data_IF_031410756755
#
_entry.id   IF_031410756755
#
_cell.length_a   1.000
_cell.length_b   1.000
_cell.length_c   1.000
_cell.angle_alpha   90.00
_cell.angle_beta   90.00
_cell.angle_gamma   90.00
#
_symmetry.space_group_name_H-M   'P 1'
#
loop_
_entity.id
_entity.type
_entity.pdbx_description
1 polymer ?
#
# COMPACT_ATOMS: atom_id res chain seq x y z
N UNK A 1 24.81 28.94 10.88
CA UNK A 1 23.90 28.04 9.83
C UNK A 1 24.99 27.46 9.18
N UNK A 2 24.67 26.06 9.08
CA UNK A 2 25.34 24.93 8.32
C UNK A 2 24.30 24.78 6.79
N UNK A 3 25.43 24.77 5.86
CA UNK A 3 25.25 24.67 4.69
C UNK A 3 25.01 23.64 3.99
N UNK A 4 24.14 22.83 3.04
CA UNK A 4 24.03 21.49 2.09
C UNK A 4 24.18 21.87 0.64
N UNK A 5 24.08 21.49 -0.30
CA UNK A 5 24.32 20.89 -1.60
C UNK A 5 22.73 20.20 -1.71
N UNK A 6 22.08 19.48 -1.05
CA UNK A 6 20.66 18.87 -1.08
C UNK A 6 20.68 18.61 0.60
N UNK A 7 19.11 18.77 0.90
CA UNK A 7 18.75 18.04 1.85
C UNK A 7 17.37 17.28 1.58
N UNK A 8 17.46 15.95 2.22
CA UNK A 8 16.59 14.81 2.16
C UNK A 8 15.70 15.02 3.07
N UNK A 9 14.95 15.39 3.37
CA UNK A 9 13.73 14.86 4.61
C UNK A 9 12.96 13.33 4.67
N UNK A 10 13.07 12.82 5.16
CA UNK A 10 12.78 11.51 5.15
C UNK A 10 13.52 10.05 4.88
N UNK A 11 13.60 9.22 5.25
CA UNK A 11 14.79 7.69 4.83
C UNK A 11 14.24 7.25 4.32
N UNK A 12 13.04 6.74 4.29
CA UNK A 12 11.94 5.81 3.65
C UNK A 12 12.51 5.81 1.82
N UNK A 13 12.09 6.43 1.04
CA UNK A 13 12.14 6.20 -0.75
C UNK A 13 12.94 7.21 -0.59
N UNK A 14 13.06 8.27 0.24
CA UNK A 14 14.28 9.80 0.02
C UNK A 14 15.41 8.87 0.51
N UNK A 15 15.94 8.51 1.13
CA UNK A 15 17.06 7.69 1.16
C UNK A 15 17.62 7.20 0.06
N UNK A 16 17.25 6.84 -1.58
CA UNK A 16 17.54 6.52 -2.63
C UNK A 16 18.16 7.55 -3.40
N UNK A 17 17.95 8.68 -2.85
CA UNK A 17 18.29 10.30 -3.56
C UNK A 17 19.83 10.83 -3.30
N UNK A 18 20.25 10.06 -2.07
CA UNK A 18 21.48 10.61 -1.52
C UNK A 18 22.57 9.57 -2.89
N UNK A 19 23.48 10.33 -3.28
CA UNK A 19 23.72 10.01 -4.41
C UNK A 19 25.07 9.77 -4.02
N UNK A 20 26.22 8.64 -4.77
CA UNK A 20 27.37 7.45 -4.35
C UNK A 20 28.57 9.00 -4.57
N UNK A 21 28.70 9.94 -5.57
CA UNK A 21 29.55 10.82 -6.05
C UNK A 21 28.96 12.44 -6.11
N UNK A 22 28.88 12.99 -4.87
CA UNK A 22 28.17 14.21 -4.61
C UNK A 22 28.85 15.46 -5.14
N UNK A 23 28.02 15.88 -5.83
CA UNK A 23 29.26 17.46 -5.84
C UNK A 23 29.33 18.12 -4.48
N UNK A 24 28.58 17.59 -3.24
CA UNK A 24 29.27 18.46 -1.94
C UNK A 24 28.08 17.76 -1.17
N UNK A 25 28.06 18.35 0.02
CA UNK A 25 27.70 17.97 1.81
C UNK A 25 26.19 17.75 0.96
N UNK A 26 25.29 16.43 1.81
CA UNK A 26 23.90 16.21 1.97
C UNK A 26 23.44 16.44 3.59
N UNK A 27 22.38 16.94 3.27
CA UNK A 27 21.47 16.59 4.84
C UNK A 27 20.80 15.44 4.50
N UNK A 28 20.34 14.24 5.28
CA UNK A 28 19.73 13.02 5.47
C UNK A 28 18.61 13.80 6.74
N UNK A 29 17.51 14.13 6.83
CA UNK A 29 16.49 14.39 8.33
C UNK A 29 15.70 13.00 8.34
N UNK A 30 15.77 12.36 9.33
CA UNK A 30 14.68 11.84 9.91
C UNK A 30 14.41 11.46 11.43
N UNK A 31 12.72 12.16 11.37
CA UNK A 31 12.20 12.09 12.85
C UNK A 31 12.00 10.98 13.97
N UNK A 32 12.28 9.81 12.99
CA UNK A 32 11.54 8.50 13.32
C UNK A 32 12.70 7.48 13.61
N UNK A 33 12.29 5.81 13.54
CA UNK A 33 13.30 5.06 12.92
C UNK A 33 13.57 5.18 11.55
N UNK A 34 14.97 4.70 11.11
CA UNK A 34 15.19 4.84 9.37
C UNK A 34 14.73 3.67 8.86
N UNK A 35 14.31 4.17 7.81
CA UNK A 35 13.81 3.48 6.59
C UNK A 35 12.64 3.30 6.44
N UNK A 36 11.76 3.79 6.53
CA UNK A 36 10.22 5.17 6.62
C UNK A 36 9.13 3.56 6.96
N UNK A 37 8.05 4.10 6.78
CA UNK A 37 6.75 3.64 7.16
C UNK A 37 6.86 2.05 6.22
N UNK A 38 7.21 1.71 5.26
CA UNK A 38 7.11 0.21 4.06
C UNK A 38 8.69 -0.61 5.15
N UNK A 39 9.27 -0.39 5.80
CA UNK A 39 10.20 -1.09 5.94
C UNK A 39 9.52 -1.37 7.14
N UNK A 40 9.53 -0.24 8.44
CA UNK A 40 9.35 -0.66 9.81
C UNK A 40 8.26 -0.96 10.21
N UNK A 41 6.43 -0.55 9.54
CA UNK A 41 5.30 -0.27 10.01
C UNK A 41 4.00 -0.82 8.80
N UNK A 42 5.22 -1.71 7.75
CA UNK A 42 4.27 -0.98 6.19
C UNK A 42 4.01 -2.38 5.31
N UNK A 43 4.20 -2.09 4.46
CA UNK A 43 4.53 -3.58 3.64
C UNK A 43 5.03 -4.84 4.00
N UNK A 44 6.61 -4.67 4.31
CA UNK A 44 7.53 -5.44 4.66
C UNK A 44 6.67 -6.19 5.77
N UNK A 45 6.79 -5.82 7.25
CA UNK A 45 6.00 -6.56 8.11
C UNK A 45 4.76 -7.13 7.70
N UNK A 46 3.94 -6.16 7.23
CA UNK A 46 2.34 -6.64 6.82
C UNK A 46 2.47 -7.94 5.93
N UNK A 47 3.56 -8.55 5.05
CA UNK A 47 3.36 -9.64 4.66
C UNK A 47 4.24 -10.71 4.87
N UNK A 48 5.20 -10.39 5.42
CA UNK A 48 5.29 -11.80 6.92
C UNK A 48 4.37 -11.90 7.32
N UNK A 49 3.85 -11.00 8.31
CA UNK A 49 2.37 -11.59 8.85
C UNK A 49 1.19 -12.10 8.06
N UNK A 50 0.80 -11.57 7.01
CA UNK A 50 0.27 -12.56 5.65
C UNK A 50 0.82 -13.50 5.68
N UNK A 51 2.18 -13.88 5.10
CA UNK A 51 2.13 -15.22 4.79
C UNK A 51 2.01 -16.05 5.83
N UNK A 52 2.36 -15.52 7.16
CA UNK A 52 1.96 -16.65 8.03
C UNK A 52 0.49 -17.27 8.44
N UNK A 53 -0.32 -15.99 7.80
CA UNK A 53 -2.03 -16.39 7.95
C UNK A 53 -2.36 -17.52 6.98
N UNK A 54 -1.68 -17.41 5.85
CA UNK A 54 -1.42 -18.10 4.42
C UNK A 54 -1.37 -19.29 4.85
N UNK A 55 -0.11 -19.64 5.56
CA UNK A 55 0.37 -21.22 5.85
C UNK A 55 -0.83 -21.21 6.94
N UNK A 56 -1.48 -20.87 7.95
CA UNK A 56 -2.39 -21.22 8.68
C UNK A 56 -3.52 -21.62 8.32
N UNK A 57 -3.79 -21.34 7.11
CA UNK A 57 -4.85 -21.39 6.34
C UNK A 57 -4.64 -21.81 5.94
N UNK A 58 -3.71 -22.88 4.90
CA UNK A 58 -3.46 -24.13 4.32
C UNK A 58 -3.76 -25.16 5.06
N UNK A 59 -2.78 -25.25 6.17
CA UNK A 59 -3.18 -26.21 7.34
C UNK A 59 -4.78 -26.65 7.43
N UNK A 60 -5.04 -25.42 7.99
CA UNK A 60 -6.79 -25.81 7.80
C UNK A 60 -7.32 -26.04 6.40
N UNK A 61 -6.62 -26.02 5.21
CA UNK A 61 -7.76 -26.42 4.12
C UNK A 61 -7.03 -28.20 3.77
N UNK A 62 -6.56 -28.65 4.47
CA UNK A 62 -5.42 -29.62 4.30
C UNK A 62 -6.33 -30.65 4.27
N UNK A 63 -7.65 -31.30 5.06
CA UNK A 63 -8.29 -31.93 5.15
C UNK A 63 -9.30 -32.16 3.82
N UNK A 64 -9.16 -30.79 2.93
CA UNK A 64 -10.22 -30.75 1.47
C UNK A 64 -9.16 -31.38 0.29
N UNK A 65 -8.18 -31.55 1.06
CA UNK A 65 -6.84 -32.75 -0.48
C UNK A 65 -6.78 -33.93 0.52
N UNK A 66 -7.37 -34.51 1.27
CA UNK A 66 -7.08 -35.76 2.28
C UNK A 66 -5.60 -35.71 3.06
N UNK A 67 -5.33 -34.78 3.12
CA UNK A 67 -4.40 -34.54 4.15
C UNK A 67 -5.20 -34.24 5.54
N UNK A 68 -4.28 -35.21 6.68
CA UNK A 68 -4.59 -34.55 8.03
C UNK A 68 -3.27 -33.77 8.86
N UNK A 69 -4.32 -32.54 9.41
CA UNK A 69 -3.76 -31.42 9.74
C UNK A 69 -4.12 -30.98 10.36
N UNK A 70 -3.36 -30.18 11.77
CA UNK A 70 -4.24 -29.09 12.65
C UNK A 70 -3.35 -28.57 13.22
N UNK A 71 -3.27 -27.16 12.92
CA UNK A 71 -3.43 -25.45 13.54
C UNK A 71 -3.48 -25.83 14.93
N UNK A 72 -2.48 -26.45 16.16
CA UNK A 72 -2.90 -26.91 17.67
C UNK A 72 -2.34 -25.62 18.15
N UNK A 73 -1.58 -24.30 17.74
CA UNK A 73 -0.92 -23.59 18.76
C UNK A 73 -0.59 -22.35 17.69
N UNK A 74 -0.91 -20.84 17.74
CA UNK A 74 -0.18 -19.87 17.22
C UNK A 74 0.63 -19.39 18.31
N UNK A 75 1.89 -19.39 18.39
CA UNK A 75 3.00 -18.36 19.12
C UNK A 75 2.79 -17.16 18.23
N UNK A 76 2.38 -15.88 18.90
CA UNK A 76 2.22 -14.72 18.84
C UNK A 76 3.26 -13.98 18.82
N UNK A 77 3.82 -14.06 19.58
CA UNK A 77 5.47 -13.41 20.18
C UNK A 77 6.36 -13.92 19.49
N UNK A 78 6.69 -15.87 18.95
CA UNK A 78 7.66 -15.91 18.12
C UNK A 78 7.70 -15.61 16.72
N UNK A 79 5.90 -15.42 15.81
CA UNK A 79 6.26 -14.30 15.02
C UNK A 79 6.38 -12.86 15.02
N UNK A 80 6.06 -12.53 15.66
CA UNK A 80 6.54 -11.05 15.90
C UNK A 80 8.33 -11.03 15.82
N UNK A 81 8.88 -11.60 17.14
CA UNK A 81 10.28 -11.58 16.83
C UNK A 81 11.08 -12.17 15.81
N UNK A 82 10.15 -13.01 15.14
CA UNK A 82 10.74 -13.56 13.22
C UNK A 82 10.96 -11.96 12.76
N UNK A 83 9.57 -11.55 12.97
CA UNK A 83 8.91 -10.35 11.90
C UNK A 83 10.03 -9.00 12.16
N UNK A 84 10.22 -8.80 13.34
CA UNK A 84 10.56 -7.67 13.99
C UNK A 84 12.47 -7.67 14.18
N UNK A 85 12.96 -8.80 14.46
CA UNK A 85 14.72 -8.70 14.65
C UNK A 85 15.22 -8.47 13.39
N UNK A 86 14.24 -9.34 12.16
CA UNK A 86 15.54 -8.59 11.24
C UNK A 86 14.65 -6.93 10.61
N UNK A 87 14.11 -6.61 10.83
CA UNK A 87 13.19 -4.93 10.20
C UNK A 87 14.37 -4.22 10.94
N UNK A 88 14.63 -3.94 12.66
CA UNK A 88 15.63 -3.85 13.47
C UNK A 88 17.09 -3.61 12.95
N UNK A 89 17.55 -5.08 12.75
CA UNK A 89 18.19 -5.07 12.52
C UNK A 89 19.17 -4.25 10.63
N UNK A 90 17.77 -4.27 9.65
CA UNK A 90 17.90 -3.53 8.64
C UNK A 90 17.75 -1.98 8.63
N UNK A 91 17.14 -1.64 9.49
CA UNK A 91 16.95 -0.13 9.94
C UNK A 91 18.54 0.21 10.45
N UNK A 92 18.66 -0.44 11.82
CA UNK A 92 19.96 -0.14 12.23
C UNK A 92 21.18 -0.17 11.48
N UNK A 93 21.22 -1.25 10.19
CA UNK A 93 22.42 -1.70 9.26
C UNK A 93 22.13 -0.25 8.11
N UNK A 94 20.91 0.05 7.76
CA UNK A 94 20.80 1.22 7.10
C UNK A 94 21.62 2.63 7.61
N UNK A 95 20.88 2.85 9.20
CA UNK A 95 21.21 4.23 9.44
C UNK A 95 22.70 4.31 10.00
N UNK A 96 23.50 3.11 10.03
CA UNK A 96 24.93 3.02 10.48
C UNK A 96 25.51 3.09 8.91
N UNK A 97 25.28 2.64 8.06
CA UNK A 97 25.65 2.98 6.28
C UNK A 97 25.75 4.36 6.56
N UNK A 98 24.72 5.23 6.37
CA UNK A 98 24.33 6.37 6.38
C UNK A 98 25.24 7.47 7.13
N UNK A 99 24.95 7.04 8.53
CA UNK A 99 25.97 8.06 9.16
C UNK A 99 27.91 7.50 9.10
N UNK A 100 27.82 6.75 8.40
CA UNK A 100 29.44 6.47 8.09
C UNK A 100 29.86 6.78 6.65
N UNK A 101 28.62 7.61 5.98
CA UNK A 101 28.88 8.10 4.35
C UNK A 101 29.72 9.67 4.98
N UNK A 102 31.03 9.66 4.53
CA UNK A 102 31.93 10.65 4.41
C UNK A 102 31.05 12.34 4.48
N UNK A 103 30.39 12.45 2.89
CA UNK A 103 29.49 13.49 2.56
C UNK A 103 28.05 13.38 3.02
N UNK A 104 28.08 12.50 4.19
CA UNK A 104 26.40 12.76 4.67
C UNK A 104 26.25 13.26 6.00
N UNK A 105 25.49 14.33 6.51
CA UNK A 105 25.07 14.47 7.77
C UNK A 105 23.98 14.33 8.22
N UNK A 106 23.59 12.76 8.63
CA UNK A 106 22.77 12.58 8.98
C UNK A 106 22.16 12.89 10.47
N UNK A 107 20.96 13.75 10.14
CA UNK A 107 19.56 14.21 11.12
C UNK A 107 18.79 13.54 12.22
N UNK A 108 18.76 13.17 13.10
CA UNK A 108 17.78 12.74 13.34
C UNK A 108 17.08 13.74 14.11
N UNK A 109 15.56 13.87 13.83
CA UNK A 109 14.91 15.21 14.52
C UNK A 109 13.98 15.59 13.09
N UNK A 110 12.66 16.25 13.74
CA UNK A 110 11.83 16.64 12.52
C UNK A 110 12.42 18.11 12.03
N UNK A 111 12.59 18.02 10.42
CA UNK A 111 12.45 19.49 10.17
C UNK A 111 11.57 20.12 9.85
N UNK A 112 11.67 21.71 9.84
CA UNK A 112 10.32 22.14 9.71
C UNK A 112 10.85 23.23 8.74
N UNK A 113 10.45 23.72 7.47
CA UNK A 113 11.02 25.20 7.25
C UNK A 113 10.79 26.31 7.56
N UNK A 114 11.72 27.83 7.77
CA UNK A 114 11.76 28.65 8.23
C UNK A 114 12.08 29.95 7.62
N UNK A 115 12.10 29.50 6.02
CA UNK A 115 12.33 30.22 5.16
C UNK A 115 12.82 29.59 3.78
N UNK A 116 12.36 30.31 2.54
CA UNK A 116 12.89 29.58 1.19
C UNK A 116 14.22 28.61 1.34
N UNK A 117 14.12 27.51 1.42
CA UNK A 117 15.61 26.63 1.21
C UNK A 117 15.90 26.63 2.61
N UNK A 118 15.53 27.23 3.72
CA UNK A 118 15.85 27.07 4.92
C UNK A 118 15.25 26.40 6.07
N UNK A 119 15.76 25.14 6.87
CA UNK A 119 15.15 24.16 7.49
C UNK A 119 16.20 24.55 9.37
N UNK A 120 14.71 24.11 10.06
CA UNK A 120 14.85 23.76 11.51
C UNK A 120 14.94 22.77 11.91
N UNK A 121 15.66 21.46 12.44
CA UNK A 121 15.70 20.61 13.10
C UNK A 121 15.64 20.61 14.35
N UNK A 122 14.40 19.36 14.97
CA UNK A 122 13.88 20.13 16.70
C UNK A 122 14.03 21.38 17.16
N UNK A 123 13.69 22.69 16.24
CA UNK A 123 13.43 23.61 16.79
C UNK A 123 15.13 24.56 17.11
N UNK A 124 16.50 23.66 17.01
CA UNK A 124 17.29 24.25 17.52
C UNK A 124 18.58 24.16 17.12
N UNK A 125 18.18 23.38 15.35
CA UNK A 125 19.12 23.29 14.59
C UNK A 125 19.21 24.37 13.41
N UNK A 126 19.21 25.50 13.19
CA UNK A 126 19.45 25.65 11.58
C UNK A 126 20.21 25.04 10.77
N UNK A 127 19.93 24.73 9.34
CA UNK A 127 20.58 24.14 8.40
C UNK A 127 19.78 25.42 6.92
N UNK A 128 20.47 25.34 5.76
CA UNK A 128 20.15 25.49 4.64
C UNK A 128 20.53 24.63 3.66
N UNK A 129 20.01 24.47 2.47
CA UNK A 129 20.29 23.72 1.31
C UNK A 129 19.79 24.63 -0.54
N UNK A 130 20.98 24.64 -1.05
CA UNK A 130 20.23 24.59 -2.42
C UNK A 130 19.37 24.05 -2.73
N UNK A 131 19.38 22.69 -2.23
CA UNK A 131 18.20 21.81 -3.12
C UNK A 131 17.61 21.08 -1.75
N UNK A 132 16.19 20.74 -2.02
CA UNK A 132 15.73 20.20 -0.70
C UNK A 132 14.70 19.24 -1.56
N UNK A 133 14.59 17.74 -0.93
CA UNK A 133 13.50 17.13 -0.90
C UNK A 133 12.39 16.47 -0.48
N UNK A 134 11.18 17.22 0.04
CA UNK A 134 10.52 16.47 0.79
C UNK A 134 9.79 15.04 0.61
N UNK A 135 10.25 13.78 1.55
CA UNK A 135 9.81 12.34 0.61
C UNK A 135 9.18 11.90 2.46
N UNK A 136 8.75 12.62 3.41
CA UNK A 136 7.73 12.51 4.28
C UNK A 136 7.09 11.31 4.81
N UNK A 137 6.63 10.90 3.37
CA UNK A 137 5.42 10.06 3.18
C UNK A 137 3.90 10.35 3.77
N UNK A 138 3.33 9.22 4.94
CA UNK A 138 2.35 10.13 5.25
C UNK A 138 1.99 8.49 6.25
N UNK A 139 0.73 9.35 7.18
CA UNK A 139 -0.21 8.42 8.22
C UNK A 139 -1.18 8.02 8.30
N UNK A 140 -1.20 7.04 9.13
CA UNK A 140 -2.96 6.77 9.22
C UNK A 140 -4.01 7.42 9.49
N UNK A 141 -5.18 8.11 9.08
CA UNK A 141 -5.81 9.01 9.35
C UNK A 141 -6.67 8.28 11.06
N UNK A 142 -6.96 8.73 11.92
CA UNK A 142 -8.29 8.40 13.08
C UNK A 142 -9.22 9.73 13.29
N UNK A 143 -10.32 9.07 12.70
CA UNK A 143 -11.76 10.10 12.62
C UNK A 143 -11.78 10.35 14.21
N UNK A 144 -11.96 11.80 14.18
CA UNK A 144 -12.35 12.80 15.14
C UNK A 144 -13.28 11.66 16.65
N UNK A 145 -14.31 11.23 15.82
CA UNK A 145 -15.46 10.33 16.81
C UNK A 145 -14.39 9.29 17.73
N UNK A 146 -13.21 8.51 17.12
CA UNK A 146 -12.21 7.58 17.82
C UNK A 146 -11.50 8.51 18.23
N UNK A 147 -10.62 9.28 18.25
CA UNK A 147 -9.79 10.24 18.60
C UNK A 147 -10.10 10.63 20.08
N UNK A 148 -10.88 11.39 19.57
CA UNK A 148 -11.91 12.25 21.29
C UNK A 148 -12.38 10.81 22.09
N UNK A 149 -12.44 9.79 21.67
CA UNK A 149 -13.69 9.09 22.24
C UNK A 149 -12.68 8.68 23.75
N UNK A 150 -11.70 8.18 23.70
CA UNK A 150 -10.84 7.64 25.30
C UNK A 150 -10.75 6.78 25.53
N UNK A 151 -10.75 5.66 24.23
CA UNK A 151 -11.00 4.37 24.43
C UNK A 151 -9.34 4.13 23.49
N UNK A 152 -9.08 3.17 24.43
CA UNK A 152 -7.94 2.43 23.17
C UNK A 152 -7.84 2.04 21.75
N UNK A 153 -6.92 2.99 20.93
CA UNK A 153 -7.31 1.88 19.84
C UNK A 153 -5.61 1.82 18.98
N UNK A 154 -5.48 1.02 17.99
CA UNK A 154 -4.65 0.65 17.23
C UNK A 154 -4.81 0.77 15.69
N UNK A 155 -3.64 1.19 14.66
CA UNK A 155 -3.66 1.78 13.85
C UNK A 155 -2.76 0.89 13.10
N UNK A 156 -2.18 1.03 11.78
CA UNK A 156 -1.56 0.14 11.01
C UNK A 156 0.02 0.17 11.45
N UNK A 157 0.32 1.62 12.13
CA UNK A 157 1.81 1.30 13.04
C UNK A 157 2.04 1.19 13.95
N UNK A 158 0.92 0.42 14.83
CA UNK A 158 0.94 -0.25 15.99
C UNK A 158 0.12 -1.69 16.41
N UNK A 159 -0.61 -2.55 15.19
CA UNK A 159 -1.02 -2.88 15.52
C UNK A 159 -0.37 -4.52 15.65
N UNK A 160 0.59 -4.49 15.37
CA UNK A 160 1.61 -5.43 14.28
C UNK A 160 2.64 -6.01 15.77
N UNK A 161 2.57 -4.99 16.52
CA UNK A 161 3.48 -4.91 17.89
C UNK A 161 2.61 -5.09 19.05
N UNK A 162 1.07 -4.93 19.21
CA UNK A 162 0.44 -6.25 20.36
C UNK A 162 0.90 -6.91 21.29
N UNK A 163 1.04 -7.11 22.57
CA UNK A 163 1.55 -8.02 23.13
C UNK A 163 0.82 -9.29 23.20
N UNK A 164 -0.26 -9.63 23.05
CA UNK A 164 -0.73 -11.02 22.69
C UNK A 164 -2.22 -10.87 21.74
N UNK A 165 -2.40 -12.01 20.71
CA UNK A 165 -4.06 -11.38 19.97
C UNK A 165 -4.74 -12.03 21.12
N UNK A 166 -6.06 -10.61 20.31
CA UNK A 166 -7.09 -10.42 21.29
C UNK A 166 -8.42 -12.13 20.63
N UNK A 167 -8.87 -12.12 21.53
CA UNK A 167 -10.21 -13.06 20.66
C UNK A 167 -11.06 -12.49 19.84
N UNK A 168 -10.86 -10.99 19.52
CA UNK A 168 -11.96 -10.39 18.58
C UNK A 168 -11.40 -8.72 18.06
N UNK A 169 -11.43 -8.56 17.51
CA UNK A 169 -11.30 -7.38 16.52
C UNK A 169 -12.44 -6.35 15.92
N UNK A 170 -12.29 -5.60 15.98
CA UNK A 170 -13.29 -4.11 15.40
C UNK A 170 -12.62 -3.11 14.47
N UNK A 171 -12.65 -3.78 12.89
CA UNK A 171 -11.60 -2.65 12.18
C UNK A 171 -12.72 -1.77 11.82
N UNK A 172 -12.02 -0.41 11.76
CA UNK A 172 -13.17 0.69 11.53
C UNK A 172 -12.25 1.51 9.89
N UNK A 173 -13.05 0.81 8.80
CA UNK A 173 -12.04 1.20 7.24
C UNK A 173 -12.34 -0.36 6.49
N UNK A 174 -12.74 -0.22 5.13
CA UNK A 174 -13.03 -1.08 4.27
C UNK A 174 -11.82 -1.30 3.19
N UNK A 175 -10.85 -0.11 2.99
CA UNK A 175 -9.66 -0.13 2.69
C UNK A 175 -8.49 -0.97 2.52
N UNK A 176 -7.71 -1.54 1.68
CA UNK A 176 -6.72 -2.86 1.56
C UNK A 176 -6.22 -2.75 2.78
N UNK A 177 -5.71 -1.89 3.70
CA UNK A 177 -5.10 -2.27 4.80
C UNK A 177 -6.15 -2.65 5.71
N UNK A 178 -7.40 -2.18 6.13
CA UNK A 178 -8.09 -2.81 6.66
C UNK A 178 -8.35 -4.33 6.24
N UNK A 179 -8.23 -5.05 5.00
CA UNK A 179 -8.38 -6.37 4.50
C UNK A 179 -7.22 -7.07 4.68
N UNK A 180 -6.31 -6.68 4.41
CA UNK A 180 -4.89 -7.46 5.17
C UNK A 180 -4.90 -7.54 6.25
N UNK A 181 -5.21 -6.99 7.36
CA UNK A 181 -5.45 -6.65 8.98
C UNK A 181 -6.55 -7.94 8.83
N UNK A 182 -7.42 -7.79 8.65
CA UNK A 182 -8.64 -8.69 8.86
C UNK A 182 -8.33 -10.34 8.32
N UNK A 183 -7.00 -10.24 7.22
CA UNK A 183 -7.16 -11.77 6.92
C UNK A 183 -5.89 -11.79 7.83
N UNK A 184 -4.51 -11.42 7.56
CA UNK A 184 -3.77 -11.61 9.14
C UNK A 184 -4.26 -12.29 10.45
N UNK A 185 -5.00 -11.55 10.98
CA UNK A 185 -5.94 -11.82 12.76
C UNK A 185 -6.85 -13.07 12.23
N UNK A 186 -7.68 -12.85 11.43
CA UNK A 186 -8.40 -14.19 10.92
C UNK A 186 -7.97 -15.33 10.76
N UNK A 187 -6.77 -15.17 9.77
CA UNK A 187 -5.76 -16.38 9.67
C UNK A 187 -5.02 -17.04 11.13
N UNK A 188 -5.17 -16.08 11.92
CA UNK A 188 -4.14 -16.84 12.93
C UNK A 188 -5.25 -16.67 14.24
N UNK A 189 -7.05 -16.80 13.60
CA UNK A 189 -7.66 -17.59 14.36
C UNK A 189 -8.82 -16.45 15.73
N UNK A 190 -8.58 -14.83 15.23
CA UNK A 190 -8.97 -13.71 15.66
C UNK A 190 -10.38 -13.43 14.80
N UNK A 191 -11.24 -13.53 15.55
CA UNK A 191 -12.75 -13.12 15.00
C UNK A 191 -12.45 -11.33 14.73
N UNK A 192 -12.94 -11.15 13.27
CA UNK A 192 -12.97 -10.27 12.62
C UNK A 192 -14.26 -9.39 12.29
N UNK A 193 -14.75 -7.94 12.60
CA UNK A 193 -15.89 -7.29 12.82
C UNK A 193 -15.36 -6.29 11.80
N UNK A 194 -15.76 -5.91 10.76
CA UNK A 194 -15.02 -4.34 9.85
C UNK A 194 -16.67 -3.96 9.82
N UNK A 195 -16.23 -2.57 10.07
CA UNK A 195 -17.23 -1.78 9.82
C UNK A 195 -16.95 -0.26 8.27
N UNK A 196 -17.52 -0.05 7.65
CA UNK A 196 -17.21 0.85 6.49
C UNK A 196 -18.31 1.51 6.24
N UNK A 197 -18.41 2.75 5.77
CA UNK A 197 -19.15 3.83 5.57
C UNK A 197 -19.39 3.32 4.37
N UNK A 198 -18.73 2.83 2.94
CA UNK A 198 -19.01 2.71 2.08
C UNK A 198 -19.86 1.43 1.54
N UNK A 199 -20.49 1.67 0.75
CA UNK A 199 -21.54 0.45 0.05
C UNK A 199 -20.82 -1.45 -0.22
N UNK A 200 -19.38 -1.31 -0.22
CA UNK A 200 -18.61 -1.99 -0.48
C UNK A 200 -17.60 -2.44 -0.19
N UNK A 201 -16.44 -3.20 0.25
CA UNK A 201 -14.55 -3.03 0.74
C UNK A 201 -13.89 -2.85 -0.45
N UNK A 202 -12.89 -2.51 -0.53
CA UNK A 202 -11.91 -2.01 -1.52
C UNK A 202 -12.52 -1.13 -2.83
N UNK A 203 -13.87 0.21 -2.21
CA UNK A 203 -14.43 0.97 -3.39
C UNK A 203 -13.37 1.19 -4.29
N UNK A 204 -12.37 1.62 -4.42
CA UNK A 204 -11.51 2.28 -5.13
C UNK A 204 -10.75 1.39 -6.63
N UNK A 205 -11.32 -0.38 -6.19
CA UNK A 205 -10.59 -1.39 -7.26
C UNK A 205 -11.55 -1.34 -8.37
N UNK A 206 -11.53 -2.32 -9.26
CA UNK A 206 -12.66 -2.41 -10.23
C UNK A 206 -13.92 -3.23 -9.45
N UNK A 207 -15.25 -2.24 -9.74
CA UNK A 207 -16.27 -2.62 -9.46
C UNK A 207 -16.65 -4.18 -9.39
N UNK A 208 -16.48 -4.96 -9.91
CA UNK A 208 -16.54 -6.58 -10.54
C UNK A 208 -15.89 -7.22 -9.14
N UNK A 209 -14.26 -6.45 -8.89
CA UNK A 209 -13.50 -7.13 -8.09
C UNK A 209 -13.82 -7.39 -6.88
N UNK A 210 -14.43 -5.72 -6.41
CA UNK A 210 -14.71 -5.02 -5.18
C UNK A 210 -16.10 -5.66 -4.80
N UNK A 211 -16.66 -5.85 -5.71
CA UNK A 211 -18.04 -6.90 -4.95
C UNK A 211 -17.79 -8.37 -4.78
N UNK A 212 -16.98 -9.12 -5.54
CA UNK A 212 -17.05 -10.04 -5.59
C UNK A 212 -15.84 -10.49 -4.32
N UNK A 213 -15.06 -9.64 -3.70
CA UNK A 213 -14.26 -9.93 -2.37
C UNK A 213 -15.27 -9.48 -1.68
N UNK A 214 -16.07 -8.03 -1.54
CA UNK A 214 -16.71 -8.29 -0.38
C UNK A 214 -18.30 -8.77 0.19
N UNK A 215 -18.33 -9.88 -0.73
CA UNK A 215 -19.41 -11.37 -0.75
C UNK A 215 -18.55 -12.79 -0.27
N UNK A 216 -16.85 -12.50 -0.55
CA UNK A 216 -15.75 -13.34 -0.14
C UNK A 216 -15.97 -12.74 1.52
N UNK A 217 -15.37 -11.42 1.39
CA UNK A 217 -15.29 -11.43 2.95
C UNK A 217 -16.67 -11.29 3.69
N UNK A 218 -17.92 -11.16 3.83
CA UNK A 218 -19.51 -11.35 4.31
C UNK A 218 -19.09 -13.00 4.36
N UNK A 219 -18.54 -13.42 4.07
CA UNK A 219 -18.37 -15.50 4.18
C UNK A 219 -17.26 -16.10 5.58
N UNK A 220 -16.34 -14.69 5.52
CA UNK A 220 -15.32 -15.61 6.54
C UNK A 220 -15.37 -14.32 7.98
N UNK A 221 -16.04 -12.97 7.69
CA UNK A 221 -15.87 -12.13 8.44
C UNK A 221 -17.44 -11.34 8.90
N UNK A 222 -17.72 -10.70 9.81
CA UNK A 222 -18.87 -9.51 10.09
C UNK A 222 -18.54 -8.53 9.46
N UNK A 223 -19.00 -8.35 8.88
CA UNK A 223 -18.90 -7.03 7.92
C UNK A 223 -20.30 -6.05 7.77
N UNK A 224 -19.93 -4.42 8.26
CA UNK A 224 -20.90 -3.99 8.20
C UNK A 224 -20.38 -2.99 7.62
N UNK A 225 -21.70 -2.63 6.21
CA UNK A 225 -21.37 -1.63 5.09
C UNK A 225 -22.91 -0.97 5.05
N UNK A 226 -22.08 0.42 4.58
CA UNK A 226 -22.92 1.58 4.20
C UNK A 226 -23.28 2.11 6.16
N UNK A 227 -22.04 2.05 6.76
CA UNK A 227 -22.52 1.89 8.33
C UNK A 227 -21.70 3.12 8.59
N UNK A 228 -21.99 4.41 9.64
CA UNK A 228 -21.31 5.46 9.79
C UNK A 228 -21.29 5.11 11.39
N UNK A 229 -19.84 5.55 11.64
CA UNK A 229 -19.72 5.12 13.43
C UNK A 229 -20.20 6.86 13.55
N UNK A 230 -20.92 6.60 15.19
CA UNK A 230 -21.52 7.68 15.87
C UNK A 230 -20.84 7.94 17.42
N UNK A 231 -20.50 6.88 17.83
CA UNK A 231 -19.51 6.44 19.03
C UNK A 231 -18.97 5.47 19.34
N UNK A 232 -17.71 5.81 19.62
CA UNK A 232 -16.88 4.51 20.20
C UNK A 232 -17.01 4.79 22.23
N UNK A 233 -16.90 3.38 22.60
CA UNK A 233 -16.71 3.65 24.27
C UNK A 233 -16.25 2.63 24.59
N UNK A 234 -16.13 2.29 26.13
CA UNK A 234 -15.62 1.28 26.64
C UNK A 234 -17.17 -0.33 26.97
N UNK A 235 -16.68 -1.20 26.50
CA UNK A 235 -17.71 -2.40 27.26
C UNK A 235 -17.16 -3.48 27.93
N UNK A 236 -17.64 -3.13 29.08
CA UNK A 236 -17.09 -3.80 30.07
C UNK A 236 -15.86 -3.80 30.62
N UNK A 237 -14.86 -4.22 31.21
CA UNK A 237 -13.49 -4.00 31.82
C UNK A 237 -12.47 -4.08 31.01
N UNK A 238 -12.70 -4.91 29.74
CA UNK A 238 -11.76 -5.01 28.41
C UNK A 238 -12.11 -4.90 27.47
N UNK A 239 -13.53 -4.72 26.71
CA UNK A 239 -14.08 -5.02 25.63
C UNK A 239 -14.20 -3.48 25.10
N UNK A 240 -14.30 -3.18 23.80
CA UNK A 240 -14.93 -1.78 23.12
C UNK A 240 -16.32 -2.02 22.61
N UNK A 241 -17.15 -1.11 22.45
CA UNK A 241 -18.19 -1.36 21.46
C UNK A 241 -17.84 0.24 20.77
N UNK A 242 -18.55 0.38 19.16
CA UNK A 242 -18.64 1.19 18.24
C UNK A 242 -19.93 0.98 17.96
N UNK A 243 -20.55 2.44 18.63
CA UNK A 243 -22.12 2.61 17.96
C UNK A 243 -22.25 3.20 17.11
N UNK A 244 -23.06 2.78 15.75
CA UNK A 244 -23.14 2.73 14.28
C UNK A 244 -24.52 3.99 14.55
N UNK A 245 -24.90 4.71 13.34
CA UNK A 245 -25.88 5.02 13.11
C UNK A 245 -27.41 5.03 12.85
N UNK A 246 -27.84 3.51 12.85
CA UNK A 246 -28.87 3.01 12.49
C UNK A 246 -29.10 2.16 14.04
N UNK A 247 -28.44 2.78 15.04
CA UNK A 247 -28.56 2.75 16.68
C UNK A 247 -28.13 1.37 17.14
N UNK A 248 -27.73 0.33 16.63
CA UNK A 248 -26.81 -0.95 16.33
C UNK A 248 -25.05 -0.50 16.73
N UNK A 249 -25.18 -1.58 17.79
CA UNK A 249 -23.10 -1.64 18.05
C UNK A 249 -22.42 -3.31 17.82
N UNK A 250 -21.01 -2.55 17.73
CA UNK A 250 -20.09 -3.28 17.05
C UNK A 250 -19.50 -3.86 18.15
N UNK A 251 -19.22 -4.84 18.93
CA UNK A 251 -18.33 -4.81 19.76
C UNK A 251 -16.97 -5.84 19.98
N UNK A 252 -16.13 -5.81 20.59
CA UNK A 252 -14.45 -6.33 20.41
C UNK A 252 -13.28 -6.19 21.50
N UNK A 253 -12.97 -6.60 21.57
CA UNK A 253 -11.39 -6.29 22.32
C UNK A 253 -10.40 -5.78 22.20
N UNK A 254 -10.34 -5.36 20.49
CA UNK A 254 -9.95 -4.74 20.36
C UNK A 254 -10.27 -3.44 19.30
N UNK A 255 -9.65 -2.08 18.95
CA UNK A 255 -10.14 -1.48 18.08
C UNK A 255 -9.09 -1.47 17.22
N UNK A 256 -8.30 -1.60 15.65
CA UNK A 256 -8.18 -1.28 14.74
C UNK A 256 -9.06 -0.31 13.75
N UNK A 257 -8.28 1.10 13.68
CA UNK A 257 -8.58 1.86 12.89
C UNK A 257 -7.43 2.31 11.46
N UNK A 258 -8.35 1.83 10.34
CA UNK A 258 -7.95 1.69 9.14
C UNK A 258 -8.47 2.94 8.01
N UNK A 259 -9.07 3.99 8.41
CA UNK A 259 -9.88 4.51 7.89
C UNK A 259 -9.20 5.72 6.60
N UNK A 260 -8.04 5.25 6.57
CA UNK A 260 -7.59 6.36 5.05
C UNK A 260 -5.81 6.68 5.90
N UNK A 261 -4.99 6.99 5.07
CA UNK A 261 -4.09 7.76 5.36
C UNK A 261 -3.85 8.83 5.39
N UNK A 262 -3.18 9.89 5.30
CA UNK A 262 -2.78 11.08 5.12
C UNK A 262 -1.29 11.82 4.97
N UNK A 263 -1.01 12.56 4.35
CA UNK A 263 0.36 13.01 4.00
C UNK A 263 0.69 13.71 5.31
N UNK A 264 2.14 13.73 5.55
CA UNK A 264 2.77 14.34 7.05
C UNK A 264 3.52 15.56 6.24
N UNK A 265 2.33 16.25 6.19
CA UNK A 265 2.89 17.98 5.39
C UNK A 265 2.50 19.05 6.34
N UNK A 266 1.62 18.83 7.33
CA UNK A 266 0.70 19.60 7.98
C UNK A 266 1.62 20.44 9.16
N UNK A 267 2.90 19.80 9.51
CA UNK A 267 3.74 20.43 10.37
C UNK A 267 4.99 21.03 9.87
N UNK A 268 5.19 20.59 8.86
CA UNK A 268 6.46 21.38 7.35
C UNK A 268 6.80 22.76 7.52
N UNK A 269 5.55 23.64 7.84
CA UNK A 269 5.88 24.96 7.55
C UNK A 269 6.30 25.41 6.02
N UNK A 270 5.65 24.48 5.62
CA UNK A 270 5.63 24.92 4.04
C UNK A 270 5.45 26.07 3.33
N UNK A 271 4.31 26.94 4.03
CA UNK A 271 4.39 28.19 3.83
C UNK A 271 5.39 29.53 4.10
N UNK A 272 6.04 28.58 4.88
CA UNK A 272 7.83 29.82 4.91
C UNK A 272 8.74 29.65 3.83
N UNK A 273 8.40 28.37 3.26
CA UNK A 273 8.89 28.35 1.63
C UNK A 273 8.51 28.42 0.79
N UNK A 274 7.12 28.98 0.54
CA UNK A 274 6.32 29.10 -0.91
C UNK A 274 6.15 28.05 -0.95
N UNK A 275 5.92 26.78 -0.67
CA UNK A 275 5.57 25.21 -0.91
C UNK A 275 3.95 25.68 -0.87
N UNK A 276 2.87 25.18 -1.47
CA UNK A 276 1.45 24.88 -2.08
C UNK A 276 1.23 23.55 -1.65
N UNK A 277 0.19 23.35 -1.50
CA UNK A 277 -0.67 22.03 -0.76
C UNK A 277 -1.72 21.54 -1.67
N UNK A 278 -2.34 20.50 -1.95
CA UNK A 278 -3.65 20.61 -2.29
C UNK A 278 -4.49 20.24 -1.53
N UNK A 279 -5.80 20.34 -1.94
CA UNK A 279 -6.78 20.25 -0.37
C UNK A 279 -6.91 19.18 0.17
N UNK A 280 -6.31 17.91 -0.16
CA UNK A 280 -5.98 16.51 0.31
C UNK A 280 -4.71 16.76 1.49
N UNK A 281 -4.00 17.79 1.15
CA UNK A 281 -3.00 18.22 1.94
C UNK A 281 -1.63 17.45 1.06
N UNK A 282 -1.82 16.47 0.16
CA UNK A 282 -0.50 16.17 -0.31
C UNK A 282 0.47 18.34 -0.97
N UNK A 283 1.45 18.12 -1.38
CA UNK A 283 2.50 18.43 -1.81
C UNK A 283 2.06 19.03 -2.91
N UNK A 284 1.77 19.96 -3.36
CA UNK A 284 1.33 20.32 -5.34
C UNK A 284 2.90 20.28 -5.72
N UNK A 285 2.97 19.52 -6.79
CA UNK A 285 4.23 18.89 -7.60
C UNK A 285 3.96 19.14 -9.11
N UNK A 286 4.46 19.45 -9.80
CA UNK A 286 4.60 19.06 -11.37
C UNK A 286 4.97 17.59 -11.81
N UNK A 287 4.99 17.27 -13.42
CA UNK A 287 5.22 15.98 -13.46
C UNK A 287 6.56 15.54 -13.21
N UNK A 288 7.56 16.44 -12.95
CA UNK A 288 9.15 16.40 -12.75
C UNK A 288 9.76 15.92 -11.17
N UNK A 289 8.11 16.24 -10.12
CA UNK A 289 8.63 16.39 -8.73
C UNK A 289 8.74 17.52 -8.28
N UNK A 290 8.59 18.58 -9.18
CA UNK A 290 9.17 20.21 -8.30
C UNK A 290 7.76 20.57 -8.09
N UNK A 291 8.25 21.56 -6.71
CA UNK A 291 7.09 21.91 -6.37
C UNK A 291 7.01 23.40 -6.56
N UNK A 292 5.86 24.05 -6.15
CA UNK A 292 5.52 25.78 -6.38
C UNK A 292 6.64 26.74 -5.80
N UNK A 293 7.71 26.26 -5.60
CA UNK A 293 8.84 27.06 -4.65
C UNK A 293 10.39 26.25 -5.24
N UNK A 294 11.01 26.97 -5.98
CA UNK A 294 12.20 26.92 -6.67
C UNK A 294 13.12 26.27 -5.58
N UNK A 295 13.96 25.27 -6.10
CA UNK A 295 14.86 24.17 -5.56
C UNK A 295 14.47 23.36 -4.64
N UNK A 296 12.63 23.12 -4.80
CA UNK A 296 12.18 22.37 -3.70
C UNK A 296 11.95 21.53 -4.37
N UNK A 297 11.36 19.81 -4.17
CA UNK A 297 11.03 18.67 -4.42
C UNK A 297 10.11 17.96 -3.67
N UNK A 298 9.37 17.13 -4.35
CA UNK A 298 8.57 16.17 -3.57
C UNK A 298 8.32 15.04 -4.06
N UNK A 299 7.79 13.81 -3.47
CA UNK A 299 7.98 12.48 -4.08
C UNK A 299 7.14 11.88 -2.73
N UNK A 300 6.62 10.23 -2.83
CA UNK A 300 6.26 9.65 -2.68
C UNK A 300 4.56 9.67 -2.08
N UNK A 301 4.14 9.27 -1.03
CA UNK A 301 2.67 9.70 -0.40
C UNK A 301 2.57 11.58 0.52
N UNK A 302 4.12 11.94 0.40
CA UNK A 302 4.06 13.39 0.55
C UNK A 302 3.27 14.14 -0.74
N UNK A 303 3.54 13.59 -1.49
CA UNK A 303 2.71 14.54 -3.09
C UNK A 303 2.16 13.58 -4.57
N UNK A 304 2.80 12.58 -4.32
CA UNK A 304 1.97 11.61 -5.14
C UNK A 304 0.70 10.80 -4.91
N UNK A 305 -0.47 11.08 -6.00
CA UNK A 305 -1.80 10.46 -5.59
C UNK A 305 -1.52 8.93 -5.14
N UNK A 306 -0.51 8.33 -5.84
CA UNK A 306 -0.37 6.76 -5.40
C UNK A 306 0.25 6.04 -4.01
N UNK A 307 -0.15 5.91 -3.24
CA UNK A 307 0.19 5.86 -1.93
C UNK A 307 1.04 3.97 -1.78
N UNK A 308 2.29 3.83 -2.52
CA UNK A 308 2.89 2.84 -2.78
C UNK A 308 4.31 3.09 -3.50
N UNK A 309 4.89 1.86 -2.36
CA UNK A 309 6.31 1.85 -2.21
C UNK A 309 7.14 1.91 -3.61
N UNK A 310 6.48 1.06 -4.26
CA UNK A 310 7.38 1.10 -5.50
C UNK A 310 7.00 2.24 -6.53
N UNK A 311 5.61 2.83 -6.56
CA UNK A 311 5.66 4.37 -7.30
C UNK A 311 6.82 5.35 -6.65
N UNK A 312 6.84 5.02 -4.93
CA UNK A 312 7.85 6.45 -4.14
C UNK A 312 9.32 5.71 -4.84
N UNK A 313 9.53 4.73 -5.11
CA UNK A 313 11.05 4.32 -5.13
C UNK A 313 10.92 4.65 -6.90
N UNK A 314 10.03 4.61 -7.92
CA UNK A 314 10.13 4.89 -9.12
C UNK A 314 10.28 6.47 -9.44
N UNK A 315 9.17 7.39 -8.62
CA UNK A 315 9.67 8.69 -8.58
C UNK A 315 11.45 8.79 -7.74
N UNK A 316 11.80 8.19 -7.23
CA UNK A 316 12.95 8.91 -6.10
C UNK A 316 13.99 8.65 -7.17
N UNK A 317 13.68 7.36 -8.30
CA UNK A 317 14.93 7.16 -9.13
C UNK A 317 14.65 8.38 -10.49
N UNK A 318 13.78 8.70 -10.85
CA UNK A 318 13.11 9.79 -11.59
C UNK A 318 14.08 10.94 -11.00
N UNK A 319 13.73 11.48 -9.72
CA UNK A 319 14.22 12.87 -9.34
C UNK A 319 15.54 12.47 -9.08
N UNK A 320 16.30 11.58 -8.67
CA UNK A 320 17.51 11.44 -8.77
C UNK A 320 18.60 11.96 -10.13
N UNK A 321 17.81 11.24 -11.26
CA UNK A 321 18.31 11.75 -12.48
C UNK A 321 18.29 12.98 -12.66
N UNK A 322 16.78 13.50 -12.50
CA UNK A 322 16.28 15.28 -12.72
C UNK A 322 17.29 15.95 -11.98
N UNK A 323 17.92 15.62 -10.69
CA UNK A 323 18.47 16.28 -9.43
C UNK A 323 19.96 16.66 -10.49
N UNK A 324 20.12 15.54 -11.17
CA UNK A 324 21.41 15.48 -11.68
C UNK A 324 22.00 15.95 -13.24
N UNK A 325 21.02 15.90 -13.83
CA UNK A 325 20.50 16.41 -15.38
C UNK A 325 19.28 17.57 -15.61
N UNK A 326 19.59 18.61 -14.53
CA UNK A 326 18.68 19.67 -14.60
C UNK A 326 18.25 20.34 -15.97
N UNK A 327 19.27 20.11 -17.42
CA UNK A 327 18.55 19.80 -18.91
C UNK A 327 17.93 18.57 -19.45
N UNK A 328 17.60 18.05 -18.55
CA UNK A 328 17.70 16.56 -19.28
C UNK A 328 16.22 15.85 -18.37
N UNK A 329 15.02 16.64 -18.23
CA UNK A 329 14.48 16.32 -17.16
C UNK A 329 13.30 15.56 -18.16
N UNK A 330 12.98 14.12 -16.96
CA UNK A 330 12.29 13.23 -16.98
C UNK A 330 10.95 12.76 -16.44
N UNK A 331 9.59 12.90 -16.72
CA UNK A 331 8.85 12.79 -15.95
C UNK A 331 8.74 11.58 -15.16
N UNK A 332 7.51 11.68 -13.72
CA UNK A 332 7.32 11.02 -13.11
C UNK A 332 6.85 9.20 -13.79
N UNK A 333 6.84 8.05 -13.26
CA UNK A 333 6.58 7.27 -14.33
C UNK A 333 5.34 6.47 -13.70
N UNK A 334 4.00 7.40 -14.10
CA UNK A 334 2.60 7.33 -13.29
C UNK A 334 1.94 6.33 -14.75
N UNK A 335 2.07 5.85 -15.47
CA UNK A 335 1.29 5.11 -16.40
C UNK A 335 1.43 3.84 -15.83
N UNK A 336 0.23 3.07 -16.17
CA UNK A 336 0.27 1.30 -15.73
C UNK A 336 0.94 1.38 -14.08
N UNK A 337 0.50 2.10 -13.16
CA UNK A 337 0.74 1.56 -12.34
C UNK A 337 -0.03 0.63 -11.55
N UNK A 338 0.88 -0.16 -11.21
CA UNK A 338 -0.04 -1.83 -10.85
C UNK A 338 -0.07 -1.96 -8.93
N UNK A 339 -1.32 -2.06 -8.76
CA UNK A 339 -1.57 -2.32 -6.87
C UNK A 339 -1.93 -3.84 -6.80
N UNK A 340 -1.87 -4.54 -5.44
CA UNK A 340 -2.16 -5.68 -5.39
C UNK A 340 -2.42 -5.42 -3.67
N UNK A 341 -3.37 -6.02 -3.00
CA UNK A 341 -3.64 -6.91 -1.68
C UNK A 341 -3.92 -7.68 -1.37
N UNK A 342 -3.02 -8.17 -0.50
CA UNK A 342 -2.38 -9.40 0.12
C UNK A 342 -3.16 -10.10 1.21
N UNK A 343 -4.43 -10.41 0.51
CA UNK A 343 -5.72 -11.48 1.34
C UNK A 343 -5.59 -12.97 1.03
N UNK A 344 -6.62 -13.56 1.70
CA UNK A 344 -6.88 -14.83 0.59
C UNK A 344 -8.68 -14.86 0.25
N UNK A 345 -8.92 -15.01 -0.73
CA UNK A 345 -7.77 -14.94 -2.39
C UNK A 345 -6.93 -13.15 -2.28
N UNK A 346 -5.61 -13.27 -2.99
CA UNK A 346 -5.47 -12.19 -3.21
C UNK A 346 -6.10 -11.16 -4.27
N UNK A 347 -5.55 -10.02 -4.19
CA UNK A 347 -6.15 -9.15 -5.17
C UNK A 347 -4.76 -8.11 -5.88
N UNK A 348 -5.34 -8.43 -7.49
CA UNK A 348 -3.89 -7.07 -8.31
C UNK A 348 -5.16 -6.49 -9.40
N UNK A 349 -4.67 -5.68 -9.77
CA UNK A 349 -4.79 -4.45 -10.80
C UNK A 349 -3.75 -3.74 -11.04
N UNK A 350 -4.17 -3.85 -12.59
CA UNK A 350 -3.33 -2.36 -13.29
C UNK A 350 -4.40 -1.61 -14.15
N UNK A 351 -4.30 -0.37 -14.23
CA UNK A 351 -4.79 0.32 -15.18
C UNK A 351 -6.18 0.56 -15.21
N UNK A 352 -7.11 0.19 -16.41
CA UNK A 352 -8.48 1.37 -15.78
C UNK A 352 -9.55 0.20 -15.56
N UNK A 353 -10.69 0.36 -14.61
CA UNK A 353 -11.50 -0.11 -13.84
C UNK A 353 -12.71 -0.04 -15.26
N UNK A 354 -13.73 -1.09 -14.87
CA UNK A 354 -14.98 -0.81 -15.46
C UNK A 354 -15.37 0.43 -15.52
N UNK A 355 -15.77 0.78 -14.59
CA UNK A 355 -16.23 1.98 -13.86
C UNK A 355 -15.43 3.55 -14.74
N UNK A 356 -14.19 3.32 -15.31
CA UNK A 356 -13.26 4.53 -15.63
C UNK A 356 -14.13 4.33 -17.14
N UNK A 357 -14.24 3.24 -17.78
CA UNK A 357 -14.50 3.01 -18.94
C UNK A 357 -16.43 3.04 -19.58
N UNK A 358 -17.11 2.25 -18.73
CA UNK A 358 -18.58 2.69 -19.07
C UNK A 358 -18.88 3.59 -19.64
N UNK A 359 -19.72 3.99 -20.26
CA UNK A 359 -19.87 5.29 -20.85
C UNK A 359 -18.90 6.47 -21.41
N UNK A 360 -18.07 5.97 -21.55
CA UNK A 360 -16.78 6.81 -22.08
C UNK A 360 -16.11 6.37 -22.92
N UNK A 361 -15.91 5.47 -23.24
CA UNK A 361 -15.15 4.60 -24.37
C UNK A 361 -15.10 3.30 -24.76
N UNK A 362 -15.23 3.08 -26.17
CA UNK A 362 -15.61 1.94 -26.39
C UNK A 362 -14.22 0.76 -25.81
N UNK A 363 -14.95 -0.67 -25.37
CA UNK A 363 -14.06 -1.35 -24.89
C UNK A 363 -14.75 -3.03 -25.43
N UNK A 364 -13.43 -3.99 -25.11
CA UNK A 364 -14.01 -5.28 -24.51
C UNK A 364 -13.71 -5.79 -23.57
N UNK A 365 -14.39 -6.68 -23.03
CA UNK A 365 -14.12 -7.75 -21.47
C UNK A 365 -14.07 -8.92 -22.09
N UNK A 366 -13.32 -9.29 -20.98
CA UNK A 366 -13.17 -10.63 -20.99
C UNK A 366 -13.06 -11.80 -19.38
N UNK A 367 -13.45 -12.46 -19.32
CA UNK A 367 -13.36 -12.72 -17.40
C UNK A 367 -13.26 -14.58 -17.87
N UNK A 368 -12.16 -14.70 -16.95
CA UNK A 368 -11.26 -16.30 -16.99
C UNK A 368 -11.61 -16.70 -15.51
N UNK A 369 -12.25 -17.48 -15.26
CA UNK A 369 -12.38 -18.21 -14.05
C UNK A 369 -11.07 -19.07 -13.75
N UNK A 370 -10.95 -18.97 -12.31
CA UNK A 370 -9.41 -20.17 -12.89
C UNK A 370 -10.05 -21.68 -12.06
N UNK A 371 -11.52 -21.81 -12.12
CA UNK A 371 -11.98 -22.93 -12.07
C UNK A 371 -11.94 -23.65 -13.63
N UNK A 372 -11.74 -23.07 -14.25
CA UNK A 372 -11.66 -23.16 -15.94
C UNK A 372 -10.36 -23.53 -16.72
N UNK A 373 -9.58 -23.98 -15.29
CA UNK A 373 -7.72 -24.28 -16.01
C UNK A 373 -7.67 -25.67 -15.07
N UNK A 374 -6.42 -26.46 -15.52
CA UNK A 374 -6.23 -27.87 -14.74
C UNK A 374 -5.74 -27.06 -13.41
N UNK A 375 -4.91 -26.02 -13.07
CA UNK A 375 -4.80 -25.47 -12.25
C UNK A 375 -5.32 -25.35 -10.93
N UNK A 376 -6.63 -24.33 -11.31
CA UNK A 376 -7.40 -24.04 -11.30
C UNK A 376 -8.35 -25.34 -9.81
N UNK A 377 -8.19 -26.56 -10.84
CA UNK A 377 -8.73 -27.37 -10.20
C UNK A 377 -8.15 -28.39 -9.44
N UNK A 378 -6.63 -28.24 -9.66
CA UNK A 378 -5.65 -28.75 -8.44
C UNK A 378 -6.09 -27.61 -6.91
N UNK A 379 -5.90 -26.41 -7.14
CA UNK A 379 -6.16 -25.79 -6.17
C UNK A 379 -7.61 -25.99 -5.59
N UNK A 380 -8.17 -26.44 -6.07
CA UNK A 380 -10.09 -26.33 -5.85
C UNK A 380 -10.14 -25.00 -5.88
N UNK A 381 -10.11 -24.13 -6.64
CA UNK A 381 -10.35 -22.82 -6.24
C UNK A 381 -11.81 -22.42 -7.15
N UNK A 382 -12.79 -21.86 -6.79
CA UNK A 382 -14.00 -21.72 -6.96
C UNK A 382 -14.39 -20.45 -7.17
N UNK A 383 -13.15 -19.32 -6.60
CA UNK A 383 -13.94 -18.43 -6.66
C UNK A 383 -12.92 -17.12 -7.25
N UNK A 384 -11.51 -17.19 -7.43
CA UNK A 384 -10.48 -16.85 -8.72
C UNK A 384 -11.11 -16.43 -10.15
N UNK A 385 -10.95 -15.24 -10.19
CA UNK A 385 -11.38 -14.89 -11.70
C UNK A 385 -9.94 -13.47 -11.83
N UNK A 386 -10.03 -13.77 -13.55
CA UNK A 386 -9.33 -12.45 -14.43
C UNK A 386 -9.47 -12.22 -14.94
N UNK A 387 -10.12 -10.65 -15.24
CA UNK A 387 -10.67 -9.56 -15.75
C UNK A 387 -10.08 -9.16 -16.63
N UNK A 388 -10.11 -8.87 -17.88
CA UNK A 388 -9.20 -7.88 -18.70
C UNK A 388 -10.55 -6.89 -19.62
N UNK A 389 -9.95 -6.03 -19.63
CA UNK A 389 -10.47 -4.75 -20.59
C UNK A 389 -9.42 -4.73 -21.77
N UNK A 390 -9.59 -4.53 -22.90
CA UNK A 390 -8.83 -4.15 -24.36
C UNK A 390 -9.71 -3.37 -25.10
N UNK A 391 -9.10 -2.16 -26.03
CA UNK A 391 -9.45 -1.59 -26.96
C UNK A 391 -9.83 -2.30 -27.85
N UNK A 392 -11.16 -1.77 -28.43
CA UNK A 392 -11.28 -3.24 -29.86
C UNK A 392 -10.86 -2.74 -31.13
N UNK A 393 -10.54 -1.42 -31.37
CA UNK A 393 -9.28 -1.05 -32.54
C UNK A 393 -8.42 -1.31 -32.49
N UNK A 394 -7.34 -0.92 -31.28
CA UNK A 394 -5.84 -1.07 -31.25
C UNK A 394 -5.87 -2.46 -31.01
N UNK A 395 -6.37 -3.33 -30.30
CA UNK A 395 -6.35 -4.76 -29.47
C UNK A 395 -5.07 -4.67 -28.38
N UNK A 396 -5.22 -3.20 -27.77
CA UNK A 396 -4.32 -2.86 -26.76
C UNK A 396 -4.84 -3.22 -25.63
N UNK A 397 -4.29 -3.56 -24.51
CA UNK A 397 -4.53 -3.88 -23.01
C UNK A 397 -5.16 -2.17 -22.41
N UNK A 398 -6.55 -1.91 -21.59
CA UNK A 398 -6.93 -0.84 -21.06
C UNK A 398 -6.71 -1.48 -19.78
N UNK A 399 -6.75 -2.00 -18.83
CA UNK A 399 -6.87 -2.59 -17.74
C UNK A 399 -6.83 -4.21 -17.13
N UNK A 400 -6.46 -4.49 -16.32
CA UNK A 400 -5.93 -6.39 -15.75
C UNK A 400 -6.70 -5.92 -14.58
N UNK A 401 -7.61 -7.24 -14.20
CA UNK A 401 -7.80 -6.93 -12.77
C UNK A 401 -8.21 -8.53 -12.39
N UNK A 402 -6.82 -9.31 -11.45
CA UNK A 402 -7.28 -10.67 -10.49
C UNK A 402 -7.58 -10.56 -9.25
N UNK A 403 -8.52 -11.43 -8.81
CA UNK A 403 -8.88 -11.77 -7.62
C UNK A 403 -8.61 -13.40 -7.49
N UNK A 404 -7.69 -13.58 -6.62
CA UNK A 404 -7.35 -15.60 -6.61
C UNK A 404 -6.07 -15.58 -5.87
N UNK A 405 -5.39 -16.68 -5.78
CA UNK A 405 -4.23 -17.72 -5.46
C UNK A 405 -3.58 -16.55 -6.32
N UNK A 406 -2.30 -16.09 -5.83
CA UNK A 406 -1.12 -15.70 -6.71
C UNK A 406 -1.52 -14.53 -7.70
N UNK A 407 -2.53 -13.87 -7.54
CA UNK A 407 -2.76 -12.91 -8.33
C UNK A 407 -1.53 -11.67 -8.20
N UNK A 408 -1.19 -11.37 -7.45
CA UNK A 408 0.09 -10.25 -7.42
C UNK A 408 0.99 -10.77 -8.19
N UNK A 409 1.51 -12.18 -8.36
CA UNK A 409 2.15 -12.67 -9.32
C UNK A 409 1.69 -12.75 -10.63
N UNK A 410 0.60 -12.94 -10.94
CA UNK A 410 -0.21 -12.65 -12.13
C UNK A 410 -0.60 -11.95 -13.12
N UNK A 411 -0.28 -11.01 -12.24
CA UNK A 411 -0.79 -9.27 -13.03
C UNK A 411 0.80 -9.05 -13.81
N UNK A 412 1.64 -9.53 -13.12
CA UNK A 412 3.24 -8.87 -13.73
C UNK A 412 3.58 -8.63 -14.95
N UNK A 413 3.31 -10.32 -16.14
CA UNK A 413 2.95 -10.26 -17.62
C UNK A 413 2.30 -8.99 -18.14
N UNK A 414 1.06 -8.58 -17.31
CA UNK A 414 0.04 -8.15 -18.13
C UNK A 414 0.50 -5.99 -17.86
N UNK A 415 1.28 -6.22 -16.55
CA UNK A 415 1.55 -4.84 -16.16
C UNK A 415 2.92 -4.64 -17.41
N UNK A 416 3.54 -5.81 -18.04
CA UNK A 416 4.83 -5.48 -18.84
C UNK A 416 4.38 -5.21 -20.36
N UNK A 417 3.17 -5.74 -20.47
CA UNK A 417 2.72 -5.86 -21.86
C UNK A 417 2.30 -4.62 -21.98
N UNK A 418 0.91 -3.87 -20.97
CA UNK A 418 0.70 -2.57 -21.23
C UNK A 418 1.89 -1.76 -20.99
N UNK A 419 3.13 -1.58 -20.45
CA UNK A 419 4.03 -0.85 -20.01
C UNK A 419 4.56 -0.49 -21.91
N UNK A 420 5.00 -1.83 -21.69
CA UNK A 420 5.76 -1.76 -23.84
C UNK A 420 4.62 -1.39 -24.72
N UNK A 421 3.55 -1.57 -24.40
CA UNK A 421 2.29 -1.32 -25.69
C UNK A 421 2.25 -2.42 -26.30
N UNK A 422 2.67 -3.82 -25.87
CA UNK A 422 1.91 -5.04 -26.43
C UNK A 422 0.74 -5.13 -26.88
N UNK A 423 0.35 -5.66 -27.76
CA UNK A 423 -0.84 -5.98 -27.52
C UNK A 423 -1.57 -7.50 -27.59
N UNK A 424 -2.62 -7.17 -27.04
CA UNK A 424 -3.29 -8.82 -26.14
C UNK A 424 -2.96 -9.82 -27.15
N UNK A 425 -3.35 -10.12 -28.87
CA UNK A 425 -3.12 -11.02 -29.41
C UNK A 425 -1.66 -11.31 -29.56
N UNK A 426 -1.09 -10.70 -29.62
CA UNK A 426 0.21 -10.72 -29.59
C UNK A 426 1.07 -11.50 -28.06
N UNK A 427 0.44 -10.61 -27.01
CA UNK A 427 0.76 -11.50 -26.23
C UNK A 427 -0.10 -12.70 -26.02
N UNK A 428 -1.27 -12.93 -25.87
CA UNK A 428 -1.64 -14.52 -26.45
C UNK A 428 -0.71 -15.99 -26.56
N UNK A 429 -0.74 -15.18 -28.17
CA UNK A 429 0.06 -16.47 -28.72
C UNK A 429 1.68 -15.64 -28.84
N UNK A 430 2.17 -15.10 -29.11
CA UNK A 430 3.44 -14.79 -29.07
C UNK A 430 4.72 -15.53 -28.36
N UNK A 431 4.26 -16.04 -27.26
CA UNK A 431 5.12 -16.57 -26.03
C UNK A 431 4.61 -18.23 -26.02
N UNK A 432 5.14 -19.23 -25.34
CA UNK A 432 4.55 -20.33 -24.71
C UNK A 432 4.13 -20.29 -23.05
N UNK A 433 2.86 -20.82 -23.36
CA UNK A 433 2.27 -20.72 -21.83
C UNK A 433 3.06 -21.90 -21.03
N UNK A 434 3.58 -21.90 -19.73
CA UNK A 434 3.31 -23.18 -19.43
C UNK A 434 2.10 -23.86 -18.99
N UNK A 435 1.91 -25.56 -19.23
CA UNK A 435 0.78 -26.09 -18.97
C UNK A 435 1.73 -27.70 -18.23
N UNK A 436 0.72 -27.57 -17.10
CA UNK A 436 -0.10 -27.33 -16.53
C UNK A 436 -0.06 -26.51 -15.45
N UNK A 437 -0.29 -25.01 -15.72
CA UNK A 437 0.58 -23.61 -14.60
C UNK A 437 -0.37 -22.55 -14.47
N UNK A 438 -0.83 -21.94 -13.66
CA UNK A 438 -1.86 -20.88 -12.91
C UNK A 438 -1.63 -19.75 -14.23
N UNK A 439 -0.71 -19.52 -14.46
CA UNK A 439 -0.55 -18.62 -15.96
C UNK A 439 -1.38 -18.88 -17.07
N UNK A 440 -2.08 -20.06 -17.32
CA UNK A 440 -3.01 -20.50 -18.73
C UNK A 440 -4.08 -19.40 -17.53
N UNK A 441 -4.62 -19.03 -16.50
CA UNK A 441 -5.78 -18.07 -15.91
C UNK A 441 -5.56 -16.61 -17.01
N UNK A 442 -4.35 -16.16 -16.73
CA UNK A 442 -4.35 -15.51 -18.18
C UNK A 442 -4.49 -15.33 -19.53
N UNK A 443 -3.98 -16.31 -19.98
CA UNK A 443 -4.03 -16.93 -21.26
C UNK A 443 -5.33 -17.09 -21.52
N UNK A 444 -5.88 -17.77 -20.91
CA UNK A 444 -7.50 -17.56 -21.14
C UNK A 444 -8.72 -16.54 -21.64
N UNK A 445 -8.25 -15.76 -20.51
CA UNK A 445 -8.48 -14.54 -20.20
C UNK A 445 -8.04 -13.82 -22.01
N UNK A 446 -6.97 -13.60 -22.36
CA UNK A 446 -6.69 -12.90 -23.43
C UNK A 446 -7.07 -13.23 -24.58
N UNK A 447 -6.87 -14.89 -24.57
CA UNK A 447 -7.95 -15.55 -25.54
C UNK A 447 -9.35 -14.87 -25.66
N UNK A 448 -9.93 -14.76 -24.63
CA UNK A 448 -11.56 -14.71 -24.61
C UNK A 448 -11.71 -13.43 -25.28
N UNK A 449 -10.91 -12.65 -25.31
CA UNK A 449 -11.45 -10.83 -25.71
C UNK A 449 -11.31 -10.96 -27.04
N UNK A 450 -12.86 -10.66 -27.27
CA UNK A 450 -12.82 -10.56 -29.04
C UNK A 450 -12.74 -9.19 -29.46
N UNK A 451 -11.63 -9.27 -30.24
CA UNK A 451 -11.07 -8.22 -30.93
C UNK A 451 -11.77 -8.08 -32.35
N UNK A 452 -12.06 -7.36 -32.75
CA UNK A 452 -12.53 -6.67 -34.64
C UNK A 452 -11.64 -6.64 -35.54
#
# INVERSE_FOLDING_TARGET
>A
MRHFSLAIIGSGSGNVLVPEDPAGQVALVEAGAFGGTCLLRGCIPSKIFAHTADVAAEIRRAAGFGLGAELTRVDWKAIQDRVFSRIEQVSADGRRGRAGTDHVTLFEGRARFTGPRELVIDDRTPISADRIVVATGSRPVVPPVIAESGVDFRTSDSIMEIERLPASIVIVGGGYVAAEFAHIFSGLGVAIRMIDMAPRLLGPFDTGISERFTDLAKRKWDVHLSAQVTRVRRDGDAGIAVDLEDGSAVTGDLLLVAAGRQPNTDDLGLEAAGVARRDDGRIQVDEYGRTTAEGIWSLGDASSPFQLKHVANAEARTLAHNLAHPGDLRPFPHDWVPAAVFTEPQIATVGARIQDLEGRRPYVAATQPYSGTAYGWALRDTDGICTLYADPETGKLLGAHILGYQASLLIQPLVQAASTGLGVAEMARGQYWIHPALTEVVENALLKLSLS
#
